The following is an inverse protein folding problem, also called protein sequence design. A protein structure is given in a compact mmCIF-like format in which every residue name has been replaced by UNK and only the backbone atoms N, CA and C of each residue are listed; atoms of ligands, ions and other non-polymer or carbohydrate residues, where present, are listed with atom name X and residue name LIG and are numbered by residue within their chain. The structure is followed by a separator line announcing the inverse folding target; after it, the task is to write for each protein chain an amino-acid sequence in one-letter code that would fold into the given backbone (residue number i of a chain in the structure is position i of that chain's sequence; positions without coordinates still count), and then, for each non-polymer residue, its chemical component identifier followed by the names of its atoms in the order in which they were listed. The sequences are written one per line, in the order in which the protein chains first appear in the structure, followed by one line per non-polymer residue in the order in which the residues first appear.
data_IF_527032390288
#
_entry.id   IF_527032390288
#
_cell.length_a   1.000
_cell.length_b   1.000
_cell.length_c   1.000
_cell.angle_alpha   90.00
_cell.angle_beta   90.00
_cell.angle_gamma   90.00
#
_symmetry.space_group_name_H-M   'P 1'
#
loop_
_entity.id
_entity.type
_entity.pdbx_description
1 polymer ?
#
# COMPACT_ATOMS: atom_id res chain seq x y z
N UNK A 1 -19.70 -26.00 16.60
CA UNK A 1 -18.23 -26.98 16.88
C UNK A 1 -17.12 -26.32 16.09
N UNK A 2 -16.29 -25.64 16.72
CA UNK A 2 -15.68 -25.99 17.64
C UNK A 2 -14.17 -26.57 17.28
N UNK A 3 -13.07 -25.50 16.67
CA UNK A 3 -11.66 -25.98 16.53
C UNK A 3 -11.40 -24.64 17.32
N UNK A 4 -10.57 -24.59 18.08
CA UNK A 4 -9.51 -23.70 19.02
C UNK A 4 -8.08 -23.53 18.89
N UNK A 5 -7.38 -23.31 17.90
CA UNK A 5 -5.83 -23.01 17.84
C UNK A 5 -5.44 -22.69 19.25
N UNK A 6 -5.06 -23.46 19.74
CA UNK A 6 -3.81 -23.19 21.19
C UNK A 6 -2.57 -22.80 21.39
N UNK A 7 -2.14 -21.89 21.22
CA UNK A 7 -0.85 -20.88 21.67
C UNK A 7 0.14 -22.05 22.54
N UNK A 8 0.84 -22.81 22.17
CA UNK A 8 2.10 -23.47 22.71
C UNK A 8 3.03 -22.25 23.54
N UNK A 9 2.23 -21.53 24.89
CA UNK A 9 3.28 -21.21 25.27
C UNK A 9 4.97 -21.91 25.81
N UNK A 10 6.12 -21.46 25.17
CA UNK A 10 7.11 -22.12 25.53
C UNK A 10 7.30 -22.21 26.82
N UNK A 11 7.10 -23.19 27.72
CA UNK A 11 8.01 -23.12 29.05
C UNK A 11 8.65 -23.91 29.09
N UNK A 12 9.84 -22.94 29.50
CA UNK A 12 10.70 -23.28 30.08
C UNK A 12 11.54 -24.12 31.16
N UNK A 13 11.16 -25.40 31.48
CA UNK A 13 11.17 -26.07 32.53
C UNK A 13 12.83 -26.70 32.10
N UNK A 14 13.56 -26.42 33.49
CA UNK A 14 14.59 -26.37 33.59
C UNK A 14 14.73 -27.26 34.23
N UNK A 15 14.88 -28.70 33.97
CA UNK A 15 14.86 -30.38 34.29
C UNK A 15 16.33 -30.49 34.70
N UNK A 16 16.82 -30.52 35.88
CA UNK A 16 18.35 -30.92 36.52
C UNK A 16 18.74 -32.14 35.96
N UNK A 17 19.76 -32.42 35.44
CA UNK A 17 20.14 -33.66 34.87
C UNK A 17 20.50 -34.89 35.97
N UNK A 18 20.27 -36.01 35.58
CA UNK A 18 20.42 -37.42 36.35
C UNK A 18 20.53 -37.88 35.37
N UNK A 19 21.40 -38.77 35.12
CA UNK A 19 21.94 -40.28 34.06
C UNK A 19 21.93 -40.11 32.45
N UNK A 20 23.08 -40.21 32.17
CA UNK A 20 23.82 -41.14 31.49
C UNK A 20 22.75 -41.68 30.20
N UNK A 21 21.70 -40.89 29.58
CA UNK A 21 21.37 -41.38 28.25
C UNK A 21 21.61 -40.17 27.02
N UNK A 22 22.31 -41.08 26.36
CA UNK A 22 22.55 -40.18 24.61
C UNK A 22 21.14 -38.93 24.06
N UNK A 23 22.12 -38.20 24.06
CA UNK A 23 21.19 -37.19 23.36
C UNK A 23 20.43 -36.87 22.78
N UNK A 24 18.97 -37.15 22.67
CA UNK A 24 17.93 -37.35 21.63
C UNK A 24 18.60 -36.71 20.19
N UNK A 25 18.69 -37.59 18.65
CA UNK A 25 18.74 -37.41 17.65
C UNK A 25 18.25 -35.66 17.17
N UNK A 26 16.95 -35.44 17.56
CA UNK A 26 16.53 -34.12 17.39
C UNK A 26 16.75 -33.11 17.65
N UNK A 27 17.76 -33.05 18.97
CA UNK A 27 18.57 -32.11 19.70
C UNK A 27 19.84 -31.53 18.76
N UNK A 28 20.28 -32.58 18.42
CA UNK A 28 22.03 -32.20 17.86
C UNK A 28 21.48 -31.96 16.14
N UNK A 29 20.23 -32.09 15.90
CA UNK A 29 19.90 -31.60 14.50
C UNK A 29 19.51 -30.06 14.53
N UNK A 30 18.51 -29.86 15.93
CA UNK A 30 18.29 -28.71 15.91
C UNK A 30 19.18 -27.75 16.28
N UNK A 31 20.08 -28.44 16.97
CA UNK A 31 21.92 -27.04 17.28
C UNK A 31 22.97 -26.95 16.18
N UNK A 32 22.46 -28.25 15.20
CA UNK A 32 23.18 -27.84 13.74
C UNK A 32 22.22 -26.83 12.98
N UNK A 33 20.84 -27.07 12.66
CA UNK A 33 20.07 -25.86 12.19
C UNK A 33 19.99 -24.91 12.59
N UNK A 34 20.23 -24.66 13.65
CA UNK A 34 20.69 -23.36 14.45
C UNK A 34 21.69 -22.41 14.41
N UNK A 35 22.81 -23.31 14.42
CA UNK A 35 24.44 -22.44 13.76
C UNK A 35 24.06 -22.39 12.84
N UNK A 36 23.90 -23.14 11.64
CA UNK A 36 24.09 -22.56 10.27
C UNK A 36 22.73 -21.11 9.61
N UNK A 37 21.67 -21.51 10.62
CA UNK A 37 20.59 -20.29 10.21
C UNK A 37 21.56 -18.96 10.74
N UNK A 38 22.20 -18.75 12.28
CA UNK A 38 22.36 -18.35 12.83
C UNK A 38 24.12 -17.67 11.90
N UNK A 39 24.69 -18.52 11.14
CA UNK A 39 26.04 -18.45 9.98
C UNK A 39 25.39 -17.30 8.68
N UNK A 40 24.34 -18.19 8.46
CA UNK A 40 23.90 -17.62 7.23
C UNK A 40 23.35 -16.02 7.28
N UNK A 41 22.83 -15.44 8.50
CA UNK A 41 22.38 -14.47 8.60
C UNK A 41 23.31 -13.09 9.27
N UNK A 42 24.62 -13.86 9.58
CA UNK A 42 25.74 -13.08 9.62
C UNK A 42 26.81 -12.86 8.49
N UNK A 43 26.81 -13.52 7.51
CA UNK A 43 27.15 -13.45 5.99
C UNK A 43 26.23 -12.09 5.57
N UNK A 44 24.48 -12.39 5.52
CA UNK A 44 23.31 -11.63 5.36
C UNK A 44 23.79 -10.16 5.58
N UNK A 45 24.52 -10.60 6.73
CA UNK A 45 24.40 -8.85 7.64
C UNK A 45 25.66 -8.07 7.33
N UNK A 46 27.13 -9.17 7.31
CA UNK A 46 28.28 -8.32 6.26
C UNK A 46 27.86 -8.08 5.12
N UNK A 47 27.16 -8.92 4.31
CA UNK A 47 27.13 -8.25 2.64
C UNK A 47 25.82 -6.83 2.56
N UNK A 48 24.97 -6.84 3.59
CA UNK A 48 24.29 -5.26 3.79
C UNK A 48 25.31 -4.59 4.47
N UNK A 49 25.90 -4.44 5.37
CA UNK A 49 26.98 -3.90 5.98
C UNK A 49 28.39 -3.26 4.83
N UNK A 50 28.25 -4.21 3.69
CA UNK A 50 29.78 -3.68 2.79
C UNK A 50 28.69 -3.41 1.45
N UNK A 51 27.52 -3.41 1.62
CA UNK A 51 26.55 -2.64 0.34
C UNK A 51 26.00 -1.50 0.73
N UNK A 52 26.32 -1.08 1.90
CA UNK A 52 25.91 0.51 2.64
C UNK A 52 26.66 1.57 3.05
N UNK A 53 27.88 0.61 3.25
CA UNK A 53 29.50 1.00 2.81
C UNK A 53 29.52 1.69 1.20
N UNK A 54 29.49 0.93 0.78
CA UNK A 54 29.80 1.49 -0.78
C UNK A 54 28.74 2.77 -1.16
N UNK A 55 27.44 2.63 -0.66
CA UNK A 55 26.49 3.78 -1.41
C UNK A 55 26.92 4.85 -0.27
N UNK A 56 27.65 4.61 0.71
CA UNK A 56 28.26 6.42 1.58
C UNK A 56 29.32 6.49 0.68
N UNK A 57 30.07 5.56 -0.08
CA UNK A 57 30.76 6.44 -1.07
C UNK A 57 30.30 6.40 -2.60
N UNK A 58 29.32 6.26 -2.77
CA UNK A 58 28.31 7.37 -3.99
C UNK A 58 28.17 5.63 -4.84
N UNK A 59 28.70 4.68 -4.65
CA UNK A 59 28.00 3.19 -5.51
C UNK A 59 27.05 2.24 -4.94
N UNK A 60 25.72 2.75 -5.62
CA UNK A 60 24.75 2.23 -4.77
C UNK A 60 24.19 0.68 -5.90
N UNK A 61 25.57 0.38 -7.05
CA UNK A 61 25.39 -1.03 -7.46
C UNK A 61 24.72 -2.57 -6.47
N UNK A 62 25.80 -2.19 -5.56
CA UNK A 62 25.41 -3.51 -4.21
C UNK A 62 24.16 -3.52 -3.94
N UNK A 63 23.64 -2.27 -3.50
CA UNK A 63 22.33 -2.23 -3.38
C UNK A 63 20.73 -3.12 -3.92
N UNK A 64 21.35 -2.45 -5.23
CA UNK A 64 20.91 -3.44 -6.34
C UNK A 64 20.39 -4.46 -6.37
N UNK A 65 21.50 -5.18 -5.78
CA UNK A 65 22.16 -6.96 -5.47
C UNK A 65 21.49 -7.86 -4.58
N UNK A 66 21.11 -6.56 -3.81
CA UNK A 66 20.61 -7.33 -2.17
C UNK A 66 19.19 -7.39 -2.91
N UNK A 67 18.41 -6.98 -3.88
CA UNK A 67 17.07 -7.06 -4.14
C UNK A 67 16.66 -8.71 -3.90
N UNK A 68 18.10 -9.12 -4.92
CA UNK A 68 18.01 -10.83 -5.10
C UNK A 68 17.74 -11.98 -3.80
N UNK A 69 18.97 -11.42 -3.05
CA UNK A 69 18.53 -12.04 -1.85
C UNK A 69 17.21 -12.06 -0.81
N UNK A 70 16.36 -10.87 -1.23
CA UNK A 70 15.60 -10.83 -0.87
C UNK A 70 15.03 -10.91 0.84
N UNK A 71 13.87 -11.31 1.28
CA UNK A 71 13.21 -10.56 2.48
C UNK A 71 14.15 -10.86 3.90
N UNK A 72 15.19 -11.93 3.76
CA UNK A 72 16.22 -12.17 4.58
C UNK A 72 17.00 -11.36 4.78
N UNK A 73 17.14 -10.34 4.00
CA UNK A 73 18.11 -9.25 4.52
C UNK A 73 17.30 -7.98 5.33
N UNK A 74 15.98 -7.79 5.58
CA UNK A 74 15.13 -6.79 6.25
C UNK A 74 16.01 -6.67 7.50
N UNK A 75 16.06 -7.59 8.79
CA UNK A 75 16.57 -7.85 9.92
C UNK A 75 18.21 -6.71 9.74
N UNK A 76 18.40 -6.89 8.61
CA UNK A 76 19.93 -6.04 8.84
C UNK A 76 20.04 -4.83 8.04
N UNK A 77 18.72 -4.02 7.64
CA UNK A 77 18.43 -3.49 7.09
C UNK A 77 18.13 -2.26 8.28
N UNK A 78 17.54 -2.65 9.45
CA UNK A 78 16.82 -1.90 10.74
C UNK A 78 18.40 -1.28 11.17
N UNK A 79 19.30 -1.86 10.85
CA UNK A 79 20.30 -0.72 11.73
C UNK A 79 20.66 0.66 10.89
N UNK A 80 20.36 0.67 9.73
CA UNK A 80 20.47 1.99 8.81
C UNK A 80 18.84 2.96 8.66
N UNK A 81 18.20 2.41 9.13
CA UNK A 81 16.87 3.21 9.35
C UNK A 81 17.10 4.63 9.94
N UNK A 82 18.01 4.53 10.58
CA UNK A 82 18.15 6.04 12.10
C UNK A 82 19.47 6.38 11.23
N UNK A 83 20.28 6.07 9.71
CA UNK A 83 21.25 6.29 9.60
C UNK A 83 21.18 8.28 9.51
N UNK A 84 22.43 8.84 9.96
CA UNK A 84 22.40 10.50 9.58
C UNK A 84 22.47 10.79 8.45
N UNK A 85 22.91 10.18 7.08
CA UNK A 85 22.87 10.51 5.98
C UNK A 85 21.52 9.77 5.26
N UNK A 86 20.23 11.14 4.84
CA UNK A 86 19.13 10.82 4.27
C UNK A 86 18.79 10.00 3.44
N UNK A 87 19.94 10.24 2.25
CA UNK A 87 19.96 9.48 1.23
C UNK A 87 20.02 7.82 1.73
N UNK A 88 20.91 7.41 2.62
CA UNK A 88 20.76 5.75 2.81
C UNK A 88 19.68 5.41 3.91
N UNK A 89 18.74 6.62 4.26
CA UNK A 89 17.74 5.88 4.92
C UNK A 89 16.56 6.23 4.06
N UNK A 90 16.53 6.64 2.74
CA UNK A 90 15.66 6.34 1.86
C UNK A 90 16.14 5.44 0.98
N UNK A 91 17.47 4.85 0.89
CA UNK A 91 17.50 3.85 0.45
C UNK A 91 17.20 2.36 0.76
N UNK A 92 16.72 2.16 1.95
CA UNK A 92 16.45 1.08 3.33
C UNK A 92 14.81 0.95 2.61
N UNK A 93 14.12 2.34 3.00
CA UNK A 93 12.93 2.25 2.53
C UNK A 93 12.61 2.03 0.99
N UNK A 94 13.63 1.54 0.25
CA UNK A 94 13.47 1.39 -1.02
C UNK A 94 13.61 0.22 -1.03
N UNK A 95 14.64 -0.63 -0.65
CA UNK A 95 14.62 -2.16 -0.60
C UNK A 95 13.84 -2.70 0.26
N UNK A 96 13.14 -2.28 0.96
CA UNK A 96 12.36 -2.53 2.38
C UNK A 96 10.78 -2.67 1.08
N UNK A 97 10.46 -2.09 0.27
CA UNK A 97 9.60 -1.89 -0.64
C UNK A 97 9.51 -2.79 -1.68
N UNK A 98 11.30 -2.96 -2.25
CA UNK A 98 11.47 -3.84 -2.92
C UNK A 98 11.23 -5.57 -2.48
N UNK A 99 11.36 -5.92 -1.61
CA UNK A 99 11.83 -7.30 -0.85
C UNK A 99 10.77 -7.30 -0.21
N UNK A 100 10.09 -6.89 0.00
CA UNK A 100 8.50 -7.01 0.12
C UNK A 100 8.74 -7.79 1.51
N UNK A 101 7.83 -8.71 1.75
CA UNK A 101 7.28 -9.76 3.04
C UNK A 101 7.11 -8.80 4.46
N UNK A 102 6.65 -9.64 5.35
CA UNK A 102 5.56 -8.84 6.44
C UNK A 102 6.16 -8.59 7.55
N UNK A 103 7.90 -9.15 7.72
CA UNK A 103 9.10 -8.72 8.38
C UNK A 103 9.56 -7.26 8.05
N UNK A 104 9.32 -6.20 7.24
CA UNK A 104 9.25 -5.16 6.71
C UNK A 104 8.36 -4.33 7.23
N UNK A 105 7.28 -4.80 7.63
CA UNK A 105 6.01 -3.83 8.39
C UNK A 105 6.44 -2.84 9.15
N UNK A 106 7.25 -3.40 10.51
CA UNK A 106 7.40 -2.81 11.56
C UNK A 106 8.68 -1.64 10.87
N UNK A 107 9.66 -1.64 10.12
CA UNK A 107 10.64 -1.15 9.67
C UNK A 107 9.87 -0.22 8.79
N UNK A 108 9.00 0.08 8.18
CA UNK A 108 8.02 0.89 7.15
C UNK A 108 7.32 1.50 8.20
N UNK A 109 6.78 1.12 9.10
CA UNK A 109 6.07 1.48 10.40
C UNK A 109 7.05 2.94 11.54
N UNK A 110 7.95 2.08 11.10
CA UNK A 110 9.19 3.43 11.84
C UNK A 110 9.48 4.50 10.95
N UNK A 111 9.10 4.03 9.70
CA UNK A 111 9.97 5.25 8.23
C UNK A 111 8.89 6.48 8.21
N UNK A 112 7.51 6.07 7.97
CA UNK A 112 6.07 6.80 8.38
C UNK A 112 6.76 8.34 9.32
N UNK A 113 7.47 7.65 10.37
CA UNK A 113 8.06 9.25 11.09
C UNK A 113 9.54 9.36 11.17
N UNK A 114 9.41 9.18 10.22
CA UNK A 114 10.85 10.13 9.14
C UNK A 114 11.08 11.45 9.21
N UNK A 115 12.23 12.79 9.71
CA UNK A 115 12.36 13.64 9.10
C UNK A 115 12.13 14.34 7.72
N UNK A 116 12.25 13.35 7.16
CA UNK A 116 12.43 13.52 5.16
C UNK A 116 11.29 13.45 4.75
N UNK A 117 10.11 14.25 4.21
CA UNK A 117 9.09 14.18 3.53
C UNK A 117 8.53 12.94 2.74
N UNK A 118 9.93 13.10 1.76
CA UNK A 118 10.34 11.62 0.90
C UNK A 118 10.22 10.30 1.48
N UNK A 119 10.76 10.29 2.20
CA UNK A 119 10.88 9.16 3.56
C UNK A 119 9.80 8.32 3.62
N UNK A 120 8.75 9.56 4.28
CA UNK A 120 7.43 9.57 5.09
C UNK A 120 6.63 8.89 3.76
N UNK A 121 6.79 9.21 2.65
CA UNK A 121 5.58 9.46 1.54
C UNK A 121 6.26 7.88 0.80
N UNK A 122 7.20 7.28 0.62
CA UNK A 122 7.59 6.14 0.24
C UNK A 122 7.38 5.25 1.20
N UNK A 123 7.16 4.57 2.73
CA UNK A 123 7.09 4.43 3.42
C UNK A 123 5.28 3.89 3.57
N UNK A 124 4.41 5.41 3.62
CA UNK A 124 3.10 4.95 3.19
C UNK A 124 2.84 4.59 1.68
N UNK A 125 3.24 4.73 0.65
CA UNK A 125 3.15 4.21 -0.96
C UNK A 125 3.03 2.74 -0.34
N UNK A 126 4.99 2.25 0.00
CA UNK A 126 5.01 1.08 0.15
C UNK A 126 3.69 0.06 0.91
N UNK A 127 3.50 0.80 2.25
CA UNK A 127 2.61 -0.22 3.53
C UNK A 127 0.92 -0.08 1.95
N UNK A 128 0.97 0.76 1.68
CA UNK A 128 -0.56 1.05 0.81
C UNK A 128 -0.52 -0.09 -0.69
N UNK A 129 0.93 -0.23 -1.24
CA UNK A 129 0.78 -1.39 -2.29
C UNK A 129 0.70 -2.81 -1.82
N UNK A 130 1.10 -3.12 -0.68
CA UNK A 130 0.98 -4.48 -0.22
C UNK A 130 -0.34 -4.79 0.05
N UNK A 131 -0.87 -6.26 -0.93
CA UNK A 131 -1.58 -6.89 -0.91
C UNK A 131 -2.94 -7.14 0.15
N UNK A 132 -1.97 -7.45 1.83
CA UNK A 132 -2.61 -7.57 2.59
C UNK A 132 -2.95 -6.64 3.89
N UNK A 133 -3.83 -5.33 3.13
CA UNK A 133 -4.33 -4.25 4.09
C UNK A 133 -4.83 -4.61 4.95
N UNK A 134 -5.60 -5.95 5.15
CA UNK A 134 -6.33 -6.28 6.46
C UNK A 134 -5.66 -6.62 7.51
N UNK A 135 -4.28 -7.42 7.37
CA UNK A 135 -3.62 -7.67 8.48
C UNK A 135 -2.65 -6.74 9.01
N UNK A 136 -2.35 -5.19 7.88
CA UNK A 136 -2.16 -4.33 8.41
C UNK A 136 -2.97 -3.78 9.54
N UNK A 137 -4.53 -3.29 8.86
CA UNK A 137 -5.54 -2.83 10.21
C UNK A 137 -5.19 -3.38 11.49
N UNK A 138 -4.99 -5.03 11.35
CA UNK A 138 -4.90 -5.63 12.70
C UNK A 138 -3.89 -4.67 14.25
N UNK A 139 -2.76 -4.34 13.34
CA UNK A 139 -1.34 -3.48 13.91
C UNK A 139 -1.76 -1.88 14.24
N UNK A 140 -2.05 -2.08 15.79
CA UNK A 140 -2.68 -0.65 16.21
C UNK A 140 -1.91 0.39 15.96
N UNK A 141 -0.68 -0.18 16.15
CA UNK A 141 0.62 0.66 15.95
C UNK A 141 0.96 1.04 14.59
N UNK A 142 0.56 0.84 13.66
CA UNK A 142 0.93 1.10 12.51
C UNK A 142 -0.06 2.59 12.52
N UNK A 143 -1.53 2.37 12.90
CA UNK A 143 -2.79 3.75 13.19
C UNK A 143 -1.67 4.60 13.67
N UNK A 144 -1.56 4.78 15.03
CA UNK A 144 -0.54 5.81 15.79
C UNK A 144 0.57 6.09 14.82
N UNK A 145 1.33 5.74 14.30
CA UNK A 145 2.51 5.64 13.51
C UNK A 145 1.81 6.54 12.18
N UNK A 146 0.58 6.21 11.36
CA UNK A 146 -0.35 6.92 10.59
C UNK A 146 -0.30 8.35 10.70
N UNK A 147 -1.47 8.80 12.07
CA UNK A 147 -1.72 9.25 12.53
C UNK A 147 -1.30 10.87 12.40
N UNK A 148 0.16 10.44 13.31
CA UNK A 148 1.58 11.44 13.39
C UNK A 148 1.90 11.61 12.15
N UNK A 149 2.34 10.95 10.95
CA UNK A 149 3.19 10.85 10.00
C UNK A 149 1.99 11.75 9.11
N UNK A 150 0.77 11.71 9.18
CA UNK A 150 -0.25 12.43 8.24
C UNK A 150 0.17 14.32 9.11
N UNK A 151 -0.09 14.16 10.24
CA UNK A 151 0.01 15.32 11.53
C UNK A 151 1.36 16.23 10.87
N UNK A 152 2.57 15.32 10.85
CA UNK A 152 3.51 16.22 10.27
C UNK A 152 4.12 16.18 8.69
N UNK A 153 2.87 16.45 8.24
CA UNK A 153 3.04 16.97 6.72
C UNK A 153 3.19 15.57 6.10
N UNK A 154 3.24 14.35 5.88
CA UNK A 154 3.26 13.36 5.10
C UNK A 154 2.14 13.60 3.65
N UNK A 155 3.09 14.15 2.26
CA UNK A 155 2.42 14.79 1.15
C UNK A 155 1.80 13.39 0.59
N UNK A 156 1.80 11.92 1.17
CA UNK A 156 1.41 11.09 0.47
C UNK A 156 -0.44 10.99 0.86
N UNK A 157 -1.20 10.51 -0.66
CA UNK A 157 -2.19 10.53 -0.70
C UNK A 157 -2.46 8.67 -0.22
N UNK A 158 -1.69 7.96 -0.49
CA UNK A 158 -1.36 6.60 0.32
C UNK A 158 -1.69 6.53 1.76
N UNK A 159 -1.06 7.86 2.50
CA UNK A 159 -1.03 7.77 4.21
C UNK A 159 -2.21 8.14 4.68
N UNK A 160 -3.11 8.96 3.71
CA UNK A 160 -4.88 9.52 4.25
C UNK A 160 -5.43 8.13 3.80
N UNK A 161 -5.05 7.39 2.81
CA UNK A 161 -6.23 6.25 2.57
C UNK A 161 -5.71 5.10 3.07
N UNK A 162 -4.75 4.79 3.66
CA UNK A 162 -4.58 3.88 5.00
C UNK A 162 -5.25 3.85 6.47
N UNK A 163 -5.40 5.15 6.75
CA UNK A 163 -5.97 5.90 8.06
C UNK A 163 -7.44 4.97 7.70
N UNK A 164 -8.38 4.91 7.04
CA UNK A 164 -9.55 4.48 6.47
C UNK A 164 -9.74 2.98 6.70
N UNK A 165 -8.67 2.29 6.79
CA UNK A 165 -8.83 0.80 7.87
C UNK A 165 -8.52 1.03 9.18
N UNK A 166 -8.78 1.93 9.84
CA UNK A 166 -8.91 1.93 11.40
C UNK A 166 -9.61 2.87 11.78
N UNK A 167 -11.11 2.86 12.21
CA UNK A 167 -12.33 3.47 12.14
C UNK A 167 -12.60 3.90 13.78
N UNK A 168 -11.65 4.90 14.03
CA UNK A 168 -11.69 5.58 15.18
C UNK A 168 -12.21 6.64 15.20
N UNK A 169 -12.26 7.22 16.26
CA UNK A 169 -12.51 9.19 16.56
C UNK A 169 -11.39 9.57 16.37
N UNK A 170 -9.98 9.35 17.03
CA UNK A 170 -8.76 10.20 16.32
C UNK A 170 -9.12 10.31 14.76
N UNK A 171 -9.02 8.97 14.30
CA UNK A 171 -8.47 8.85 12.59
C UNK A 171 -9.79 10.07 12.13
N UNK A 172 -10.45 9.94 12.56
CA UNK A 172 -12.16 10.95 12.10
C UNK A 172 -11.43 12.44 11.98
N UNK A 173 -10.90 12.16 13.34
CA UNK A 173 -10.60 13.86 13.43
C UNK A 173 -9.48 14.63 12.68
N UNK A 174 -8.55 13.28 12.49
CA UNK A 174 -7.11 13.44 12.08
C UNK A 174 -7.91 14.10 10.29
N UNK A 175 -8.50 13.01 9.51
CA UNK A 175 -9.13 13.29 8.63
C UNK A 175 -9.63 14.37 8.13
N UNK A 176 -10.52 14.82 8.80
CA UNK A 176 -11.65 15.86 9.04
C UNK A 176 -10.91 16.71 9.08
N UNK A 177 -9.36 17.47 9.81
CA UNK A 177 -8.60 18.35 9.58
C UNK A 177 -7.88 18.11 8.19
N UNK A 178 -7.56 17.36 7.48
CA UNK A 178 -7.02 17.39 6.35
C UNK A 178 -8.03 17.78 5.21
N UNK A 179 -8.98 17.13 5.15
CA UNK A 179 -10.54 17.39 4.50
C UNK A 179 -10.15 19.33 4.20
N UNK A 180 -10.17 19.76 5.34
CA UNK A 180 -10.75 21.29 5.69
C UNK A 180 -9.76 22.01 5.27
N UNK A 181 -8.54 21.54 5.10
CA UNK A 181 -7.31 21.91 4.36
C UNK A 181 -7.60 22.74 3.11
N UNK A 182 -6.89 24.09 2.94
CA UNK A 182 -6.91 24.90 1.57
C UNK A 182 -6.80 24.21 0.06
N UNK A 183 -7.53 24.10 -0.71
CA UNK A 183 -7.08 23.48 -1.97
C UNK A 183 -6.32 23.49 -2.60
N UNK A 184 -4.87 24.18 -2.29
CA UNK A 184 -3.80 24.43 -3.08
C UNK A 184 -2.81 23.22 -2.88
N UNK A 185 -3.19 22.53 -1.60
CA UNK A 185 -1.81 21.32 -1.31
C UNK A 185 -2.62 20.04 -2.19
N UNK A 186 -1.73 19.56 -2.96
CA UNK A 186 -1.91 18.82 -3.70
C UNK A 186 -1.19 17.18 -3.06
N UNK A 187 -1.65 16.68 -3.45
CA UNK A 187 -0.76 14.82 -3.09
C UNK A 187 -1.11 14.06 -4.38
N UNK A 188 0.31 12.97 -4.18
CA UNK A 188 0.41 11.87 -5.21
C UNK A 188 0.13 10.59 -5.10
N UNK A 189 -0.13 9.60 -5.38
CA UNK A 189 -0.38 8.18 -5.54
C UNK A 189 0.60 7.83 -6.89
N UNK A 190 1.14 6.56 -6.80
CA UNK A 190 2.20 5.98 -7.77
C UNK A 190 0.82 5.73 -8.78
N UNK A 191 -0.19 4.98 -8.47
CA UNK A 191 -1.47 4.67 -9.47
C UNK A 191 -2.01 5.19 -10.07
N UNK A 192 -1.87 6.89 -9.34
CA UNK A 192 -2.49 7.61 -10.07
C UNK A 192 -1.83 8.68 -10.86
N UNK A 193 -2.44 9.09 -12.15
CA UNK A 193 -1.92 9.47 -13.00
C UNK A 193 -1.81 10.92 -13.19
N UNK A 194 -2.29 12.08 -11.77
CA UNK A 194 -2.34 13.39 -12.22
C UNK A 194 -2.49 13.45 -10.40
N UNK A 195 -1.54 14.72 -9.71
CA UNK A 195 -1.47 15.15 -8.50
C UNK A 195 -3.16 15.49 -8.42
N UNK A 196 -3.58 15.41 -7.11
CA UNK A 196 -4.95 15.98 -6.44
C UNK A 196 -4.93 17.05 -5.70
N UNK A 197 -5.87 17.33 -5.34
CA UNK A 197 -6.40 18.63 -3.90
C UNK A 197 -5.98 17.29 -2.71
N UNK A 198 -5.15 17.67 -1.67
CA UNK A 198 -5.57 16.75 -0.65
C UNK A 198 -6.37 16.37 0.23
N UNK A 199 -7.50 17.26 -0.15
CA UNK A 199 -9.02 16.92 0.49
C UNK A 199 -9.60 15.62 0.16
N UNK A 200 -9.21 15.09 -1.56
CA UNK A 200 -10.04 13.80 -1.86
C UNK A 200 -9.53 13.21 -1.18
N UNK A 201 -8.19 12.21 -0.99
CA UNK A 201 -8.33 11.09 -0.50
C UNK A 201 -8.69 11.15 0.97
N UNK A 202 -8.46 12.30 1.62
CA UNK A 202 -9.00 12.43 2.96
C UNK A 202 -10.82 12.52 3.03
N UNK A 203 -11.52 12.87 1.92
CA UNK A 203 -12.91 12.42 1.45
C UNK A 203 -13.86 11.09 1.46
N UNK A 204 -11.99 10.67 0.94
CA UNK A 204 -12.68 9.18 0.39
C UNK A 204 -12.33 7.90 1.96
N UNK A 205 -11.56 8.74 2.08
CA UNK A 205 -10.96 7.71 3.94
C UNK A 205 -12.29 7.75 4.69
N UNK A 206 -12.70 9.33 4.71
CA UNK A 206 -13.85 9.54 5.63
C UNK A 206 -15.01 8.69 5.20
N UNK A 207 -15.59 8.43 3.71
CA UNK A 207 -16.96 8.40 3.37
C UNK A 207 -16.50 6.78 3.30
N UNK A 208 -15.62 6.00 3.53
CA UNK A 208 -14.93 4.80 4.37
C UNK A 208 -15.27 3.99 5.37
N UNK A 209 -14.91 5.20 6.50
CA UNK A 209 -15.24 4.75 7.76
C UNK A 209 -16.71 5.20 8.28
N UNK A 210 -17.20 5.57 7.33
CA UNK A 210 -18.68 6.01 7.59
C UNK A 210 -19.06 7.65 8.52
N UNK A 211 -18.27 7.96 7.99
CA UNK A 211 -18.12 10.08 8.78
C UNK A 211 -19.04 10.59 7.75
N UNK A 212 -19.89 10.95 8.92
CA UNK A 212 -21.26 12.07 8.41
C UNK A 212 -20.72 13.15 7.41
N UNK A 213 -22.00 13.36 6.26
CA UNK A 213 -21.60 14.02 5.18
C UNK A 213 -20.50 13.73 4.11
N UNK A 214 -19.36 12.55 4.53
CA UNK A 214 -18.47 12.38 3.86
C UNK A 214 -18.35 11.95 2.39
N UNK A 215 -19.91 10.90 2.34
CA UNK A 215 -20.55 10.34 1.19
C UNK A 215 -20.90 11.69 0.37
N UNK A 216 -22.07 12.35 0.83
CA UNK A 216 -22.52 13.86 0.09
C UNK A 216 -21.24 14.76 -0.62
N UNK A 217 -20.30 14.67 0.09
CA UNK A 217 -19.44 15.36 -0.56
C UNK A 217 -18.76 14.97 -1.62
N UNK A 218 -18.49 13.77 -1.28
CA UNK A 218 -17.56 12.72 -2.69
C UNK A 218 -18.59 12.56 -3.81
N UNK A 219 -19.84 12.71 -3.77
CA UNK A 219 -21.06 12.89 -4.75
C UNK A 219 -21.38 14.03 -5.38
N UNK A 220 -20.71 15.03 -4.44
CA UNK A 220 -20.52 16.38 -5.30
C UNK A 220 -19.16 16.44 -5.80
N UNK A 221 -18.51 16.11 -5.56
CA UNK A 221 -16.90 16.07 -6.33
C UNK A 221 -17.16 15.31 -7.55
N UNK A 222 -17.80 13.76 -7.44
CA UNK A 222 -18.07 13.33 -8.87
C UNK A 222 -18.93 13.88 -9.74
N UNK A 223 -19.97 14.80 -9.31
CA UNK A 223 -21.14 15.73 -10.07
C UNK A 223 -20.34 16.71 -10.62
N UNK A 224 -19.06 17.35 -10.18
CA UNK A 224 -18.57 18.37 -10.52
C UNK A 224 -17.58 17.94 -11.89
N UNK A 225 -17.28 16.63 -11.47
CA UNK A 225 -17.11 16.02 -12.72
C UNK A 225 -14.99 16.73 -13.02
N UNK A 226 -14.70 17.03 -12.75
CA UNK A 226 -13.44 17.26 -13.22
C UNK A 226 -12.25 16.27 -13.21
N UNK A 227 -11.51 16.38 -14.41
CA UNK A 227 -11.09 14.88 -15.00
C UNK A 227 -9.79 14.05 -13.75
N UNK A 228 -9.19 15.04 -13.71
CA UNK A 228 -8.11 14.33 -12.73
C UNK A 228 -8.52 13.70 -11.51
N UNK A 229 -10.06 14.29 -10.70
CA UNK A 229 -9.98 13.80 -9.40
C UNK A 229 -11.50 12.43 -9.75
N UNK A 230 -11.79 12.77 -11.06
CA UNK A 230 -12.66 11.22 -11.09
C UNK A 230 -11.05 10.11 -11.82
N UNK A 231 -10.43 10.28 -12.58
CA UNK A 231 -8.87 9.25 -12.99
C UNK A 231 -8.93 8.78 -11.02
N UNK A 232 -8.23 9.94 -10.58
CA UNK A 232 -7.80 9.43 -9.25
C UNK A 232 -9.06 8.66 -8.56
N UNK A 233 -10.27 8.81 -8.18
CA UNK A 233 -11.36 8.05 -7.95
C UNK A 233 -11.34 6.11 -8.33
N UNK A 234 -11.10 6.85 -9.93
CA UNK A 234 -11.32 5.36 -10.44
C UNK A 234 -9.56 4.22 -10.55
N UNK A 235 -8.77 4.97 -10.17
CA UNK A 235 -7.15 4.50 -9.47
C UNK A 235 -7.77 4.10 -8.03
N UNK A 236 -8.15 4.21 -7.16
CA UNK A 236 -8.71 4.05 -6.16
C UNK A 236 -10.08 3.19 -5.88
N UNK A 237 -10.39 2.32 -6.65
CA UNK A 237 -11.67 1.95 -6.55
C UNK A 237 -12.02 0.97 -5.24
N UNK A 238 -11.17 0.75 -5.07
CA UNK A 238 -10.91 -0.43 -3.90
C UNK A 238 -11.27 -0.19 -2.96
N UNK A 239 -11.02 1.70 -2.22
CA UNK A 239 -10.88 2.02 -1.00
C UNK A 239 -12.50 2.82 -1.16
N UNK A 240 -13.38 2.64 -1.95
CA UNK A 240 -14.31 3.06 -1.95
C UNK A 240 -15.58 1.75 -2.06
N UNK A 241 -16.43 1.78 -1.16
CA UNK A 241 -17.34 0.37 -0.49
C UNK A 241 -18.64 1.52 -0.85
N UNK A 242 -19.00 2.42 -0.31
CA UNK A 242 -20.77 2.69 -0.33
C UNK A 242 -20.88 2.92 -1.78
N UNK A 243 -22.13 1.65 -2.00
CA UNK A 243 -22.73 1.44 -3.20
C UNK A 243 -23.26 2.99 -4.15
N UNK A 244 -24.00 3.95 -3.31
CA UNK A 244 -24.04 5.12 -3.60
C UNK A 244 -23.20 5.78 -4.58
N UNK A 245 -21.90 5.81 -3.64
CA UNK A 245 -20.84 6.41 -4.58
C UNK A 245 -20.52 5.63 -5.86
N UNK A 246 -20.39 4.33 -5.55
CA UNK A 246 -19.65 3.52 -7.04
C UNK A 246 -21.20 3.56 -7.93
N UNK A 247 -22.29 3.74 -7.37
CA UNK A 247 -23.39 3.79 -8.77
C UNK A 247 -23.61 5.26 -9.23
N UNK A 248 -22.92 6.13 -8.40
CA UNK A 248 -22.80 7.42 -9.33
C UNK A 248 -21.35 7.79 -10.47
N UNK A 249 -20.04 7.09 -9.31
CA UNK A 249 -19.33 6.92 -10.70
C UNK A 249 -18.33 6.09 -11.68
N UNK A 250 -20.19 4.93 -12.04
CA UNK A 250 -20.57 4.50 -13.02
C UNK A 250 -20.92 5.55 -14.05
N UNK A 251 -21.45 6.48 -13.80
CA UNK A 251 -21.01 7.46 -15.20
C UNK A 251 -19.94 7.85 -15.78
N UNK A 252 -19.07 7.84 -14.95
CA UNK A 252 -17.83 7.51 -15.59
C UNK A 252 -17.84 6.94 -17.19
N UNK A 253 -18.46 5.98 -17.22
CA UNK A 253 -18.59 5.57 -18.20
C UNK A 253 -19.39 5.41 -19.57
N UNK A 254 -19.92 7.35 -19.85
CA UNK A 254 -19.95 8.07 -20.94
C UNK A 254 -19.75 8.85 -20.85
N UNK A 255 -18.71 8.91 -20.07
CA UNK A 255 -16.94 10.12 -20.34
C UNK A 255 -16.34 9.94 -21.73
N UNK A 256 -16.54 10.79 -22.60
CA UNK A 256 -15.69 10.61 -24.32
C UNK A 256 -14.23 11.23 -23.62
N UNK A 257 -13.86 12.44 -22.63
CA UNK A 257 -12.85 13.04 -22.56
C UNK A 257 -11.66 12.62 -22.68
N UNK A 258 -10.74 12.46 -23.13
CA UNK A 258 -9.76 12.18 -22.97
C UNK A 258 -8.34 12.49 -22.64
N UNK A 259 -8.02 10.74 -21.29
CA UNK A 259 -7.21 10.67 -20.47
C UNK A 259 -5.47 10.81 -20.81
N UNK A 260 -5.37 10.87 -21.75
CA UNK A 260 -3.69 10.81 -21.72
C UNK A 260 -3.01 9.19 -21.32
N UNK A 261 -3.71 9.07 -20.95
CA UNK A 261 -3.34 7.20 -20.42
C UNK A 261 -3.03 6.22 -22.04
N UNK A 262 -2.12 5.35 -21.67
CA UNK A 262 -1.98 4.73 -22.33
C UNK A 262 -1.29 4.63 -24.07
N UNK A 263 -0.76 6.04 -24.83
CA UNK A 263 -0.33 5.83 -25.79
C UNK A 263 1.05 6.01 -25.86
N UNK A 264 1.63 5.16 -25.97
CA UNK A 264 3.03 5.08 -27.00
C UNK A 264 3.28 5.97 -27.94
N UNK A 265 4.39 7.13 -27.73
CA UNK A 265 4.76 8.20 -28.92
C UNK A 265 4.48 7.39 -30.40
N UNK A 266 3.58 8.42 -30.74
CA UNK A 266 3.21 7.72 -32.22
C UNK A 266 1.99 7.18 -32.52
N UNK A 267 1.11 6.88 -31.54
CA UNK A 267 -0.33 6.29 -31.54
C UNK A 267 -1.71 7.55 -31.57
N UNK A 268 -2.34 7.37 -32.60
CA UNK A 268 -3.17 8.91 -33.04
C UNK A 268 -4.23 8.38 -32.22
N UNK A 269 -4.59 7.96 -31.50
CA UNK A 269 -5.84 7.61 -30.21
C UNK A 269 -5.63 7.11 -29.36
N UNK A 270 -5.28 8.50 -28.56
CA UNK A 270 -5.98 8.57 -27.07
C UNK A 270 -6.71 8.17 -25.93
N UNK A 271 -6.58 6.95 -24.60
CA UNK A 271 -7.72 6.33 -24.23
C UNK A 271 -8.38 7.86 -23.79
N UNK A 272 -10.16 7.16 -23.57
CA UNK A 272 -10.91 8.00 -22.64
C UNK A 272 -11.19 7.93 -21.38
N UNK A 273 -11.94 8.09 -20.78
CA UNK A 273 -12.08 8.30 -19.12
C UNK A 273 -13.19 7.27 -19.80
N UNK A 274 -13.87 7.05 -20.33
CA UNK A 274 -15.07 5.58 -20.29
C UNK A 274 -13.94 4.14 -20.40
N UNK A 275 -13.13 4.60 -20.74
CA UNK A 275 -12.13 3.47 -21.42
C UNK A 275 -11.35 3.18 -20.09
N UNK A 276 -10.95 3.90 -19.37
CA UNK A 276 -10.11 4.08 -17.77
C UNK A 276 -11.07 3.19 -17.11
N UNK A 277 -12.19 3.80 -16.98
CA UNK A 277 -13.23 2.99 -16.18
C UNK A 277 -13.56 1.92 -16.60
N UNK A 278 -13.48 1.14 -17.43
CA UNK A 278 -14.03 -0.52 -17.76
C UNK A 278 -12.74 -1.24 -17.63
N UNK A 279 -11.68 -0.82 -17.22
CA UNK A 279 -10.88 -1.57 -16.40
C UNK A 279 -10.87 -1.45 -14.92
N UNK A 280 -10.97 -0.09 -14.74
CA UNK A 280 -11.14 0.19 -13.29
C UNK A 280 -12.39 -0.84 -12.94
N UNK A 281 -13.69 -0.55 -12.99
CA UNK A 281 -14.70 -1.13 -12.54
C UNK A 281 -14.72 -3.10 -12.87
N UNK A 282 -14.02 -3.61 -13.45
CA UNK A 282 -13.86 -4.46 -14.32
C UNK A 282 -12.97 -5.59 -13.21
N UNK A 283 -11.54 -4.80 -13.39
CA UNK A 283 -10.72 -4.92 -12.21
C UNK A 283 -11.09 -5.51 -10.77
N UNK A 284 -11.94 -4.06 -10.07
CA UNK A 284 -12.38 -3.93 -8.37
C UNK A 284 -13.41 -5.16 -8.73
N UNK A 285 -14.24 -5.33 -9.08
CA UNK A 285 -15.69 -6.22 -9.53
C UNK A 285 -15.24 -7.54 -9.98
N UNK A 286 -14.13 -8.29 -10.18
CA UNK A 286 -13.67 -9.30 -11.12
C UNK A 286 -14.77 -9.80 -11.80
N UNK A 287 -15.39 -8.83 -12.35
CA UNK A 287 -16.75 -8.77 -13.80
C UNK A 287 -15.78 -10.00 -14.95
N UNK A 288 -16.74 -10.66 -15.34
CA UNK A 288 -15.96 -11.76 -16.21
C UNK A 288 -16.59 -11.08 -17.43
N UNK A 289 -15.78 -10.85 -18.67
CA UNK A 289 -16.20 -10.47 -19.77
C UNK A 289 -15.84 -11.61 -20.77
N UNK A 290 -16.62 -11.32 -22.13
CA UNK A 290 -15.83 -11.52 -23.32
C UNK A 290 -15.57 -11.17 -24.06
N UNK A 291 -14.57 -10.26 -23.80
CA UNK A 291 -13.46 -9.03 -24.46
C UNK A 291 -11.76 -9.09 -23.17
N UNK A 292 -10.88 -9.01 -23.99
CA UNK A 292 -9.96 -8.85 -23.35
C UNK A 292 -9.37 -7.13 -22.59
N UNK A 293 -9.25 -6.70 -21.77
CA UNK A 293 -8.73 -5.77 -21.04
C UNK A 293 -7.61 -5.22 -22.10
N UNK A 294 -7.54 -4.23 -22.44
CA UNK A 294 -6.18 -3.75 -22.02
C UNK A 294 -6.00 -1.73 -21.98
N UNK A 295 -4.96 -1.69 -21.46
CA UNK A 295 -4.64 -0.43 -21.21
C UNK A 295 -3.90 0.40 -22.48
N UNK A 296 -4.30 0.11 -23.43
CA UNK A 296 -3.73 0.71 -25.05
C UNK A 296 -5.40 0.85 -26.18
N UNK A 297 -6.38 0.17 -25.66
CA UNK A 297 -7.24 0.37 -26.15
C UNK A 297 -8.42 0.86 -25.80
N UNK A 298 -9.14 1.66 -27.33
CA UNK A 298 -10.15 2.02 -26.71
C UNK A 298 -11.32 0.99 -26.83
N UNK A 299 -12.43 1.09 -25.36
CA UNK A 299 -13.67 0.23 -25.62
C UNK A 299 -15.31 0.75 -26.80
N UNK A 300 -16.18 0.01 -27.48
CA UNK A 300 -17.16 -0.15 -28.16
C UNK A 300 -18.30 0.36 -27.41
N UNK A 301 -19.18 0.81 -27.87
CA UNK A 301 -20.30 1.17 -26.95
C UNK A 301 -21.01 -0.15 -26.38
N UNK A 302 -21.23 -1.41 -27.21
CA UNK A 302 -21.33 -2.72 -27.09
C UNK A 302 -20.89 -3.07 -25.83
N UNK A 303 -19.47 -3.04 -25.81
CA UNK A 303 -18.56 -3.58 -24.91
C UNK A 303 -19.06 -2.42 -23.49
N UNK A 304 -18.68 -1.67 -23.31
CA UNK A 304 -19.02 -0.42 -22.31
C UNK A 304 -20.82 -0.62 -22.29
N UNK A 305 -21.78 -1.33 -22.69
CA UNK A 305 -22.97 -1.18 -21.76
C UNK A 305 -22.55 -2.98 -21.26
N UNK A 306 -22.07 -3.64 -22.03
CA UNK A 306 -22.11 -4.85 -20.74
C UNK A 306 -21.41 -4.89 -19.65
N UNK A 307 -20.07 -3.85 -19.36
CA UNK A 307 -19.98 -3.43 -18.31
C UNK A 307 -21.02 -2.87 -17.51
N UNK A 308 -21.90 -2.11 -17.91
CA UNK A 308 -22.85 -1.38 -17.19
C UNK A 308 -23.61 -2.18 -16.50
N UNK A 309 -24.03 -3.25 -17.17
CA UNK A 309 -25.14 -4.17 -16.98
C UNK A 309 -24.67 -5.44 -16.03
N UNK A 310 -23.30 -5.26 -16.05
CA UNK A 310 -22.52 -6.33 -14.95
C UNK A 310 -22.56 -5.26 -13.62
N UNK A 311 -22.10 -4.48 -13.98
CA UNK A 311 -21.87 -3.39 -12.53
C UNK A 311 -23.60 -3.25 -11.77
N UNK A 312 -24.26 -3.02 -12.46
CA UNK A 312 -25.95 -3.05 -11.79
C UNK A 312 -26.26 -4.09 -11.21
N UNK A 313 -25.58 -5.50 -11.69
CA UNK A 313 -26.30 -6.44 -11.12
C UNK A 313 -25.03 -7.22 -9.87
N UNK A 314 -24.18 -6.68 -10.08
CA UNK A 314 -22.89 -6.78 -9.09
C UNK A 314 -23.10 -5.95 -7.71
N UNK A 315 -23.63 -4.56 -7.90
CA UNK A 315 -23.60 -3.36 -6.51
C UNK A 315 -24.95 -3.24 -5.99
N UNK A 316 -24.84 -3.64 -5.14
CA UNK A 316 -26.30 -3.34 -4.01
C UNK A 316 -26.70 -1.98 -4.77
N UNK A 317 -28.41 -2.10 -4.51
CA UNK A 317 -29.21 -0.65 -4.67
C UNK A 317 -29.06 -0.20 -3.58
#
# INVERSE_FOLDING_TARGET
MGKACRCATMMFVAVTAIDGGTAPSWRSDAMATESNESGQAQVIAAQVNKAFDAARRGDFAPLTELQEVGPAIVPALALYLDDPDESIRREVVILLKVVGGTAALPLLERALNDASADIKERAATSLYERDDLSTMAARTTLRAALCKSVQHGNPSAAALLLLAYFPDKEVEKVLQAEQAQPAGETVELETAPTPVPRSLPATVALSRIGAPGARKDLLGIIHRGKLDELRFLLAILREIDAPEVLHELKSTLDDQRETGSGAPIGVEQRRRLCDDAVDAFVRRLTLRMDFDLSEARRYTQAEIGKVRDAINSSIPH
#
